data_IF_685545312758
#
_entry.id   IF_685545312758
#
_cell.length_a   1.000
_cell.length_b   1.000
_cell.length_c   1.000
_cell.angle_alpha   90.00
_cell.angle_beta   90.00
_cell.angle_gamma   90.00
#
_symmetry.space_group_name_H-M   'P 1'
#
loop_
_entity.id
_entity.type
_entity.pdbx_description
1 polymer ?
#
# COMPACT_ATOMS: atom_id res chain seq x y z
N UNK A 1 -1.71 -38.15 -27.88
CA UNK A 1 -1.23 -37.62 -29.24
C UNK A 1 -0.86 -36.17 -28.76
N UNK A 2 0.01 -35.83 -28.90
CA UNK A 2 0.22 -34.27 -28.31
C UNK A 2 0.02 -33.43 -29.56
N UNK A 3 -1.12 -32.72 -30.06
CA UNK A 3 -1.08 -32.00 -31.01
C UNK A 3 -0.65 -30.74 -30.66
N UNK A 4 0.79 -30.62 -31.50
CA UNK A 4 1.07 -29.49 -31.87
C UNK A 4 0.71 -28.36 -31.67
N UNK A 5 0.16 -27.19 -30.74
CA UNK A 5 -0.30 -26.22 -31.07
C UNK A 5 0.34 -25.09 -31.78
N UNK A 6 0.50 -25.38 -33.24
CA UNK A 6 1.08 -24.28 -33.87
C UNK A 6 0.65 -22.80 -33.76
N UNK A 7 1.93 -22.36 -33.59
CA UNK A 7 1.37 -20.52 -32.91
C UNK A 7 0.70 -19.85 -34.16
N UNK A 8 -0.90 -19.55 -34.05
CA UNK A 8 -1.63 -19.01 -35.24
C UNK A 8 -0.89 -17.44 -35.80
N UNK A 9 -0.14 -17.65 -36.42
CA UNK A 9 0.38 -16.64 -37.20
C UNK A 9 -1.13 -15.28 -37.78
N UNK A 10 -0.38 -13.95 -37.37
CA UNK A 10 -1.68 -12.91 -37.76
C UNK A 10 -0.97 -12.79 -38.87
N UNK A 11 -1.73 -12.97 -39.98
CA UNK A 11 -1.16 -12.06 -41.16
C UNK A 11 -1.80 -10.83 -41.46
N UNK A 12 -1.78 -10.10 -42.34
CA UNK A 12 -2.01 -8.06 -42.19
C UNK A 12 -4.01 -8.05 -42.78
N UNK A 13 -4.54 -9.90 -43.25
CA UNK A 13 -6.32 -9.92 -43.74
C UNK A 13 -6.11 -10.16 -42.30
N UNK A 14 -6.12 -11.56 -41.81
CA UNK A 14 -6.41 -11.37 -40.44
C UNK A 14 -6.26 -10.45 -39.29
N UNK A 15 -5.42 -9.96 -39.30
CA UNK A 15 -5.86 -8.14 -38.45
C UNK A 15 -6.98 -7.05 -39.13
N UNK A 16 -7.15 -7.33 -40.20
CA UNK A 16 -8.34 -6.23 -41.12
C UNK A 16 -9.78 -7.10 -40.51
N UNK A 17 -9.41 -8.17 -40.91
CA UNK A 17 -10.56 -9.20 -40.49
C UNK A 17 -10.82 -9.11 -38.97
N UNK A 18 -9.94 -9.11 -37.74
CA UNK A 18 -10.32 -8.51 -36.53
C UNK A 18 -10.60 -7.33 -36.10
N UNK A 19 -10.20 -6.30 -37.08
CA UNK A 19 -10.42 -4.77 -36.80
C UNK A 19 -12.16 -4.47 -37.37
N UNK A 20 -12.57 -4.95 -38.49
CA UNK A 20 -13.81 -5.51 -39.04
C UNK A 20 -14.59 -5.85 -38.18
N UNK A 21 -14.47 -7.30 -37.36
CA UNK A 21 -15.63 -7.99 -36.19
C UNK A 21 -15.67 -6.91 -35.10
N UNK A 22 -14.18 -5.98 -34.64
CA UNK A 22 -14.33 -5.84 -33.71
C UNK A 22 -15.36 -4.09 -33.59
N UNK A 23 -15.30 -4.01 -35.10
CA UNK A 23 -16.19 -2.86 -35.21
C UNK A 23 -17.58 -3.13 -35.00
N UNK A 24 -18.29 -4.22 -35.39
CA UNK A 24 -19.21 -4.93 -35.47
C UNK A 24 -20.00 -5.42 -34.31
N UNK A 25 -18.95 -4.96 -33.16
CA UNK A 25 -19.34 -4.95 -31.61
C UNK A 25 -19.08 -6.72 -31.50
N UNK A 26 -18.20 -7.48 -32.19
CA UNK A 26 -18.25 -8.70 -31.82
C UNK A 26 -17.60 -8.94 -30.45
N UNK A 27 -17.58 -10.15 -29.53
CA UNK A 27 -16.85 -10.52 -28.30
C UNK A 27 -15.50 -11.03 -28.50
N UNK A 28 -14.69 -11.32 -27.81
CA UNK A 28 -13.27 -11.86 -28.24
C UNK A 28 -13.45 -13.34 -28.38
N UNK A 29 -14.60 -14.18 -27.96
CA UNK A 29 -15.15 -15.74 -28.16
C UNK A 29 -15.55 -16.11 -29.45
N UNK A 30 -16.46 -14.81 -29.66
CA UNK A 30 -17.17 -15.06 -30.81
C UNK A 30 -16.50 -14.57 -32.59
N UNK A 31 -15.28 -13.29 -31.73
CA UNK A 31 -14.02 -13.60 -33.11
C UNK A 31 -13.46 -14.48 -32.49
N UNK A 32 -13.37 -15.16 -32.07
CA UNK A 32 -11.86 -16.32 -31.95
C UNK A 32 -12.76 -17.49 -33.00
N UNK A 33 -13.83 -17.83 -32.34
CA UNK A 33 -14.29 -18.78 -33.22
C UNK A 33 -14.82 -18.42 -34.91
N UNK A 34 -14.91 -17.11 -35.35
CA UNK A 34 -14.57 -16.63 -36.51
C UNK A 34 -13.96 -16.85 -37.24
N UNK A 35 -12.66 -16.12 -36.56
CA UNK A 35 -11.17 -16.66 -37.00
C UNK A 35 -10.60 -17.99 -37.22
N UNK A 36 -11.13 -18.94 -36.04
CA UNK A 36 -10.68 -20.03 -36.04
C UNK A 36 -9.40 -20.28 -35.36
N UNK A 37 -9.28 -19.47 -34.22
CA UNK A 37 -8.22 -19.04 -33.23
C UNK A 37 -8.59 -19.29 -31.73
N UNK A 38 -7.84 -19.33 -30.73
CA UNK A 38 -8.10 -18.88 -29.47
C UNK A 38 -8.46 -17.84 -29.16
N UNK A 39 -9.52 -17.65 -28.17
CA UNK A 39 -9.86 -16.61 -27.65
C UNK A 39 -8.47 -15.57 -26.74
N UNK A 40 -7.51 -16.64 -26.31
CA UNK A 40 -6.37 -16.16 -26.08
C UNK A 40 -5.53 -15.11 -27.03
N UNK A 41 -5.58 -15.77 -27.96
CA UNK A 41 -4.92 -14.90 -29.55
C UNK A 41 -5.30 -13.35 -30.11
N UNK A 42 -7.05 -13.65 -30.04
CA UNK A 42 -7.45 -12.69 -30.24
C UNK A 42 -7.17 -11.89 -29.30
N UNK A 43 -7.47 -12.06 -27.83
CA UNK A 43 -7.16 -11.33 -26.59
C UNK A 43 -5.60 -10.10 -27.03
N UNK A 44 -5.11 -11.14 -27.09
CA UNK A 44 -3.21 -10.72 -27.17
C UNK A 44 -3.53 -9.79 -28.54
N UNK A 45 -3.78 -10.49 -29.14
CA UNK A 45 -3.64 -9.05 -30.60
C UNK A 45 -4.18 -8.25 -30.38
N UNK A 46 -5.48 -8.24 -29.94
CA UNK A 46 -5.76 -6.65 -30.00
C UNK A 46 -5.63 -5.67 -29.21
N UNK A 47 -4.93 -5.97 -27.66
CA UNK A 47 -3.86 -5.47 -26.91
C UNK A 47 -2.76 -4.99 -27.71
N UNK A 48 -2.11 -6.09 -28.47
CA UNK A 48 -0.61 -5.28 -29.55
C UNK A 48 -1.29 -4.23 -31.13
N UNK A 49 -2.32 -3.93 -31.02
CA UNK A 49 -2.84 -3.28 -32.08
C UNK A 49 -3.85 -2.08 -31.08
N UNK A 50 -4.19 -2.46 -30.06
CA UNK A 50 -4.85 -1.17 -29.43
C UNK A 50 -6.27 -1.30 -29.84
N UNK A 51 -7.14 -2.18 -30.30
CA UNK A 51 -8.48 -2.01 -30.73
C UNK A 51 -9.09 -2.34 -29.22
N UNK A 52 -10.01 -1.31 -28.92
CA UNK A 52 -11.26 -1.06 -28.21
C UNK A 52 -12.32 -1.59 -28.87
N UNK A 53 -13.17 -2.56 -28.21
CA UNK A 53 -14.49 -2.72 -28.60
C UNK A 53 -15.43 -1.47 -28.08
N UNK A 54 -16.58 -1.25 -29.71
CA UNK A 54 -17.22 -0.14 -29.49
C UNK A 54 -18.03 0.13 -27.66
N UNK A 55 -18.02 1.57 -27.53
CA UNK A 55 -18.68 1.52 -26.20
C UNK A 55 -20.07 0.70 -25.95
N UNK A 56 -20.27 0.48 -27.17
CA UNK A 56 -21.76 -0.33 -26.71
C UNK A 56 -21.63 -1.38 -26.21
N UNK A 57 -20.92 -2.37 -26.61
CA UNK A 57 -20.00 -3.61 -26.40
C UNK A 57 -19.52 -3.28 -24.48
N UNK A 58 -18.81 -2.21 -24.26
CA UNK A 58 -18.70 -2.24 -23.17
C UNK A 58 -19.49 -1.81 -22.06
N UNK A 59 -20.74 -1.48 -22.31
CA UNK A 59 -21.80 -1.02 -21.45
C UNK A 59 -22.77 -2.57 -21.45
N UNK A 60 -22.43 -3.13 -22.33
CA UNK A 60 -23.50 -4.43 -22.32
C UNK A 60 -22.26 -5.54 -21.53
N UNK A 61 -20.99 -5.52 -21.33
CA UNK A 61 -20.15 -6.52 -20.72
C UNK A 61 -19.98 -5.88 -19.07
N UNK A 62 -20.17 -4.70 -19.48
CA UNK A 62 -19.89 -3.86 -17.97
C UNK A 62 -21.19 -4.15 -17.24
N UNK A 63 -22.76 -4.55 -17.68
CA UNK A 63 -23.84 -4.59 -17.19
C UNK A 63 -24.19 -5.92 -16.83
N UNK A 64 -23.62 -7.16 -17.69
CA UNK A 64 -23.27 -8.50 -17.20
C UNK A 64 -22.54 -9.09 -16.29
N UNK A 65 -21.70 -8.09 -15.89
CA UNK A 65 -20.62 -8.24 -14.85
C UNK A 65 -21.14 -7.90 -13.46
N UNK A 66 -22.23 -7.04 -13.64
CA UNK A 66 -23.11 -6.29 -12.63
C UNK A 66 -23.92 -7.28 -11.81
N UNK A 67 -24.93 -7.81 -12.69
CA UNK A 67 -26.36 -8.49 -13.12
C UNK A 67 -25.54 -9.99 -12.33
N UNK A 68 -24.78 -10.88 -12.66
CA UNK A 68 -23.43 -11.83 -12.40
C UNK A 68 -23.39 -11.75 -11.15
N UNK A 69 -22.84 -10.42 -10.88
CA UNK A 69 -22.38 -10.55 -9.42
C UNK A 69 -23.32 -9.88 -8.23
N UNK A 70 -24.54 -9.33 -8.78
CA UNK A 70 -25.65 -9.26 -8.01
C UNK A 70 -26.64 -10.66 -7.23
N UNK A 71 -26.33 -11.44 -8.50
CA UNK A 71 -27.04 -13.07 -8.46
C UNK A 71 -25.78 -13.57 -7.54
N UNK A 72 -24.78 -13.33 -6.49
CA UNK A 72 -24.26 -13.69 -6.00
C UNK A 72 -22.55 -14.21 -6.72
N UNK A 73 -22.44 -14.37 -7.79
CA UNK A 73 -21.17 -14.68 -8.31
C UNK A 73 -20.19 -14.12 -8.16
N UNK A 74 -18.62 -15.14 -7.63
CA UNK A 74 -17.28 -15.11 -7.60
C UNK A 74 -17.10 -14.03 -8.94
N UNK A 75 -16.10 -13.14 -8.86
CA UNK A 75 -15.14 -12.43 -9.59
C UNK A 75 -14.64 -13.11 -10.98
N UNK A 76 -14.11 -14.33 -9.98
CA UNK A 76 -13.34 -15.51 -11.49
C UNK A 76 -14.27 -16.36 -11.86
N UNK A 77 -15.34 -16.77 -11.39
CA UNK A 77 -16.37 -17.12 -12.42
C UNK A 77 -17.11 -16.43 -13.44
N UNK A 78 -17.39 -15.17 -13.05
CA UNK A 78 -17.62 -13.62 -13.75
C UNK A 78 -16.80 -14.03 -14.94
N UNK A 79 -15.35 -13.49 -14.74
CA UNK A 79 -14.56 -13.52 -15.85
C UNK A 79 -13.82 -14.79 -16.47
N UNK A 80 -14.21 -15.55 -16.06
CA UNK A 80 -14.29 -16.80 -16.90
C UNK A 80 -15.24 -16.85 -18.08
N UNK A 81 -16.74 -16.68 -17.64
CA UNK A 81 -17.94 -16.42 -18.24
C UNK A 81 -18.08 -15.18 -19.57
N UNK A 82 -17.06 -14.12 -18.81
CA UNK A 82 -17.25 -12.83 -19.76
C UNK A 82 -16.02 -12.68 -20.83
N UNK A 83 -14.96 -14.07 -20.30
CA UNK A 83 -13.53 -13.61 -21.12
C UNK A 83 -12.85 -12.64 -20.90
N UNK A 84 -12.56 -11.79 -19.64
CA UNK A 84 -11.97 -11.31 -18.62
C UNK A 84 -11.12 -11.77 -18.14
N UNK A 85 -10.10 -10.48 -17.91
CA UNK A 85 -9.02 -11.15 -16.52
C UNK A 85 -10.08 -10.57 -15.04
N UNK A 86 -9.58 -11.35 -14.40
CA UNK A 86 -10.22 -11.28 -12.80
C UNK A 86 -9.57 -9.78 -12.35
N UNK A 87 -9.01 -8.84 -12.44
CA UNK A 87 -8.66 -7.94 -12.28
C UNK A 87 -9.79 -6.62 -12.78
N UNK A 88 -9.97 -6.40 -14.07
CA UNK A 88 -10.81 -6.02 -15.02
C UNK A 88 -11.98 -6.09 -14.16
N UNK A 89 -13.07 -7.57 -13.87
CA UNK A 89 -14.07 -7.68 -13.16
C UNK A 89 -14.33 -6.99 -12.11
N UNK A 90 -13.25 -7.23 -11.04
CA UNK A 90 -12.95 -6.75 -9.94
C UNK A 90 -13.33 -5.09 -9.61
N UNK A 91 -12.35 -4.73 -10.66
CA UNK A 91 -12.27 -3.11 -11.12
C UNK A 91 -13.88 -2.18 -11.58
N UNK A 92 -15.00 -3.41 -12.62
CA UNK A 92 -15.83 -2.45 -12.94
C UNK A 92 -16.90 -2.85 -11.50
N UNK A 93 -16.85 -4.02 -10.66
CA UNK A 93 -17.47 -4.36 -9.61
C UNK A 93 -16.78 -3.23 -8.58
N UNK A 94 -15.98 -2.91 -8.10
CA UNK A 94 -15.20 -1.85 -7.22
C UNK A 94 -16.19 -0.49 -7.24
N UNK A 95 -15.91 0.55 -8.60
CA UNK A 95 -16.19 1.55 -9.21
C UNK A 95 -17.75 1.05 -8.94
N UNK A 96 -18.78 0.60 -8.76
CA UNK A 96 -19.81 0.73 -8.85
C UNK A 96 -20.34 0.61 -7.20
N UNK A 97 -20.09 -0.32 -6.80
CA UNK A 97 -20.39 -0.28 -5.37
C UNK A 97 -19.87 1.21 -4.76
N UNK A 98 -18.95 1.76 -5.49
CA UNK A 98 -18.60 3.17 -4.81
C UNK A 98 -19.86 4.33 -5.30
N UNK A 99 -20.22 4.20 -6.55
CA UNK A 99 -21.01 4.54 -6.80
C UNK A 99 -22.70 4.78 -6.44
N UNK A 100 -22.72 3.38 -6.07
CA UNK A 100 -24.29 3.37 -5.62
C UNK A 100 -24.28 3.57 -3.96
N UNK A 101 -23.23 3.46 -3.15
CA UNK A 101 -23.07 4.49 -2.30
C UNK A 101 -23.18 5.87 -1.74
N UNK A 102 -23.01 6.46 -3.07
CA UNK A 102 -23.27 7.86 -3.30
C UNK A 102 -24.65 8.37 -3.82
N UNK A 103 -25.44 7.33 -4.06
CA UNK A 103 -26.88 7.62 -4.08
C UNK A 103 -28.04 7.36 -4.09
N UNK A 104 -27.45 7.95 -2.36
CA UNK A 104 -28.69 8.31 -1.29
C UNK A 104 -29.20 9.59 -1.58
N UNK A 105 -30.95 9.57 -1.76
CA UNK A 105 -31.51 10.89 -2.26
C UNK A 105 -30.67 11.51 -1.05
N UNK A 106 -30.12 12.53 -1.68
CA UNK A 106 -29.88 14.21 -1.23
C UNK A 106 -30.90 15.28 -1.73
N UNK A 107 -31.54 15.84 -0.71
CA UNK A 107 -32.37 16.87 -1.36
C UNK A 107 -31.89 18.16 -1.50
N UNK A 108 -32.70 18.79 -2.50
CA UNK A 108 -32.25 19.87 -3.64
C UNK A 108 -31.46 20.88 -2.79
N UNK A 109 -30.04 20.42 -2.80
CA UNK A 109 -29.21 22.13 -2.05
C UNK A 109 -29.61 23.39 -3.40
N UNK A 110 -29.39 24.21 -2.54
CA UNK A 110 -29.42 25.57 -3.95
C UNK A 110 -27.84 25.69 -3.53
N UNK A 111 -27.81 25.82 -5.05
CA UNK A 111 -26.02 25.61 -5.96
C UNK A 111 -25.76 27.11 -5.71
N UNK A 112 -24.69 27.43 -5.01
CA UNK A 112 -23.80 28.43 -4.40
C UNK A 112 -22.29 27.42 -5.16
N UNK A 113 -21.97 28.50 -5.73
CA UNK A 113 -20.91 28.86 -6.90
C UNK A 113 -19.52 28.74 -5.45
N UNK A 114 -18.95 27.21 -5.44
CA UNK A 114 -17.49 27.45 -4.55
C UNK A 114 -16.50 26.84 -5.78
N UNK A 115 -15.38 27.60 -5.24
CA UNK A 115 -14.16 27.86 -6.27
C UNK A 115 -13.81 26.14 -6.47
N UNK A 116 -12.92 26.40 -7.30
CA UNK A 116 -12.37 24.12 -7.30
C UNK A 116 -11.32 24.04 -6.90
N UNK A 117 -11.03 24.13 -5.70
CA UNK A 117 -9.96 24.24 -5.10
C UNK A 117 -9.96 22.86 -4.21
N UNK A 118 -11.05 22.24 -3.94
CA UNK A 118 -11.21 21.53 -3.08
C UNK A 118 -11.27 19.72 -3.78
N UNK A 119 -10.35 19.47 -3.41
CA UNK A 119 -10.44 18.02 -3.95
C UNK A 119 -10.76 17.22 -2.31
N UNK A 120 -12.31 16.48 -3.15
CA UNK A 120 -12.83 15.52 -1.54
C UNK A 120 -11.79 14.51 -0.68
N UNK A 121 -11.60 15.55 0.46
CA UNK A 121 -10.54 14.08 0.95
C UNK A 121 -11.19 13.12 1.60
N UNK A 122 -11.15 12.08 1.09
CA UNK A 122 -12.05 10.73 1.53
C UNK A 122 -12.43 10.67 2.99
N UNK A 123 -13.63 10.97 3.40
CA UNK A 123 -14.29 10.80 4.43
C UNK A 123 -13.64 9.69 5.56
N UNK A 124 -12.85 10.16 6.09
CA UNK A 124 -12.29 8.94 6.99
C UNK A 124 -13.40 8.21 7.44
N UNK A 125 -13.39 6.81 7.32
CA UNK A 125 -14.47 5.77 7.03
C UNK A 125 -13.81 5.75 9.17
N UNK A 126 -15.18 5.79 9.53
CA UNK A 126 -15.42 5.99 10.78
C UNK A 126 -15.18 4.49 10.92
N UNK A 127 -14.37 4.89 12.42
CA UNK A 127 -13.45 3.16 12.96
C UNK A 127 -14.99 2.29 13.23
N UNK A 128 -14.67 1.27 12.68
CA UNK A 128 -15.69 0.45 13.45
C UNK A 128 -15.40 0.50 14.79
N UNK A 129 -16.77 0.39 15.57
CA UNK A 129 -16.59 0.53 17.24
C UNK A 129 -15.75 -0.25 17.94
N UNK A 130 -14.37 -0.01 18.66
CA UNK A 130 -13.70 -0.72 19.18
C UNK A 130 -14.26 -2.20 19.17
N UNK A 131 -15.26 -1.76 20.51
CA UNK A 131 -16.40 -3.05 20.97
C UNK A 131 -16.61 -4.35 20.14
N UNK A 132 -17.03 -3.80 19.02
CA UNK A 132 -17.57 -4.76 18.05
C UNK A 132 -16.14 -6.06 17.27
N UNK A 133 -15.27 -5.30 17.33
CA UNK A 133 -14.13 -5.68 16.67
C UNK A 133 -13.42 -6.72 18.03
N UNK A 134 -13.50 -6.40 18.84
CA UNK A 134 -13.14 -7.37 20.51
C UNK A 134 -14.11 -8.29 20.61
N UNK A 135 -15.16 -8.16 20.66
CA UNK A 135 -16.23 -9.09 20.35
C UNK A 135 -16.29 -10.40 19.54
N UNK A 136 -15.88 -9.36 17.93
CA UNK A 136 -15.58 -10.93 17.30
C UNK A 136 -14.50 -11.46 17.01
N UNK A 137 -13.37 -11.08 17.48
CA UNK A 137 -12.27 -11.32 17.79
C UNK A 137 -12.32 -12.43 18.80
N UNK A 138 -13.13 -12.10 19.77
CA UNK A 138 -12.84 -12.88 21.26
C UNK A 138 -14.56 -14.14 20.44
N UNK A 139 -15.23 -14.05 19.73
CA UNK A 139 -15.97 -15.07 19.50
C UNK A 139 -15.22 -15.96 18.39
N UNK A 140 -14.48 -15.49 17.65
CA UNK A 140 -13.31 -16.04 16.62
C UNK A 140 -12.61 -16.99 17.70
N UNK A 141 -11.97 -16.36 18.91
CA UNK A 141 -11.14 -17.28 19.30
C UNK A 141 -11.56 -18.26 20.40
N UNK A 142 -12.64 -18.09 21.02
CA UNK A 142 -13.61 -19.15 21.80
C UNK A 142 -13.84 -20.24 20.45
N UNK A 143 -13.91 -20.10 19.23
CA UNK A 143 -14.62 -21.26 18.20
C UNK A 143 -12.97 -22.26 17.89
N UNK A 144 -12.14 -21.20 17.72
CA UNK A 144 -10.96 -22.02 17.42
C UNK A 144 -10.33 -22.59 18.73
N UNK A 145 -10.28 -22.32 19.61
CA UNK A 145 -10.45 -22.84 21.25
C UNK A 145 -10.73 -24.39 21.11
N UNK A 146 -12.32 -24.19 21.03
CA UNK A 146 -13.23 -25.26 20.76
C UNK A 146 -12.95 -26.20 20.18
N UNK A 147 -12.21 -25.86 18.81
CA UNK A 147 -11.60 -26.41 17.68
C UNK A 147 -10.52 -27.81 17.79
N UNK A 148 -9.58 -26.61 18.83
CA UNK A 148 -8.46 -26.79 19.19
C UNK A 148 -8.49 -28.08 20.51
N UNK A 149 -9.67 -28.20 21.34
CA UNK A 149 -9.71 -28.95 23.02
C UNK A 149 -10.21 -30.47 21.80
N UNK A 150 -10.99 -30.68 20.71
CA UNK A 150 -11.69 -31.54 19.81
C UNK A 150 -10.12 -32.17 19.49
N UNK A 151 -8.78 -31.73 19.58
CA UNK A 151 -8.21 -32.25 18.96
C UNK A 151 -7.51 -31.99 17.23
N UNK A 152 -8.33 -31.34 16.64
CA UNK A 152 -7.97 -30.51 15.53
C UNK A 152 -6.90 -30.06 15.16
N UNK A 153 -6.02 -30.27 13.89
CA UNK A 153 -4.63 -30.06 13.64
C UNK A 153 -5.24 -28.43 13.21
N UNK A 154 -4.27 -26.86 12.98
CA UNK A 154 -4.49 -26.43 12.73
C UNK A 154 -4.44 -25.67 10.97
N UNK A 155 -4.46 -27.07 10.61
CA UNK A 155 -4.86 -26.43 9.22
C UNK A 155 -6.95 -27.10 9.11
N UNK A 156 -6.78 -28.04 9.92
CA UNK A 156 -8.41 -28.56 9.60
C UNK A 156 -9.12 -27.18 10.50
N UNK A 157 -8.84 -26.65 11.75
CA UNK A 157 -9.29 -25.63 11.90
C UNK A 157 -9.32 -24.21 10.95
N UNK A 158 -8.17 -23.72 10.46
CA UNK A 158 -8.08 -22.97 9.51
C UNK A 158 -9.24 -22.93 8.46
N UNK A 159 -9.22 -24.07 7.60
CA UNK A 159 -10.38 -24.73 7.22
C UNK A 159 -11.50 -24.64 7.37
N UNK A 160 -12.11 -24.71 8.52
CA UNK A 160 -13.44 -24.82 9.20
C UNK A 160 -13.54 -23.01 9.37
N UNK A 161 -12.47 -22.47 9.81
CA UNK A 161 -13.37 -20.90 9.86
C UNK A 161 -12.83 -19.70 8.71
N UNK A 162 -12.52 -20.08 7.84
CA UNK A 162 -11.79 -19.65 6.29
C UNK A 162 -10.25 -18.57 6.70
N UNK A 163 -9.31 -19.25 7.87
CA UNK A 163 -8.38 -18.52 7.59
C UNK A 163 -7.15 -19.41 7.72
N UNK A 164 -6.03 -18.66 7.66
CA UNK A 164 -4.81 -18.92 7.32
C UNK A 164 -4.36 -20.38 8.27
N UNK A 165 -3.77 -21.34 8.54
CA UNK A 165 -3.16 -22.09 9.11
C UNK A 165 -1.98 -20.84 10.39
N UNK A 166 -1.43 -20.10 10.09
CA UNK A 166 -0.57 -19.16 10.17
C UNK A 166 -1.27 -18.22 11.41
N UNK A 167 -2.72 -17.88 11.15
CA UNK A 167 -3.62 -16.61 11.39
C UNK A 167 -3.98 -17.97 12.83
N UNK A 168 -4.74 -18.97 12.75
CA UNK A 168 -5.31 -19.77 13.61
C UNK A 168 -3.78 -20.12 14.94
N UNK A 169 -2.85 -20.28 14.30
CA UNK A 169 -1.97 -20.16 15.32
C UNK A 169 -1.63 -19.06 16.18
N UNK A 170 -1.63 -17.82 15.68
CA UNK A 170 -1.32 -16.52 16.00
C UNK A 170 -2.49 -16.68 17.09
N UNK A 171 -3.36 -16.83 16.93
CA UNK A 171 -4.67 -16.42 18.06
C UNK A 171 -4.69 -17.27 18.83
N UNK A 172 -4.59 -18.69 18.97
CA UNK A 172 -4.13 -19.52 20.10
C UNK A 172 -3.01 -19.07 21.24
N UNK A 173 -1.84 -18.83 20.70
CA UNK A 173 -0.79 -17.85 21.42
C UNK A 173 -1.46 -16.97 21.85
N UNK A 174 -2.33 -16.02 21.52
CA UNK A 174 -3.06 -15.13 22.62
C UNK A 174 -4.07 -15.21 23.15
N UNK A 175 -4.49 -16.22 23.30
CA UNK A 175 -5.35 -16.96 24.11
C UNK A 175 -4.79 -17.76 25.48
N UNK A 176 -3.32 -17.81 25.46
CA UNK A 176 -2.64 -18.95 26.16
C UNK A 176 -2.98 -20.03 26.24
N UNK A 177 -3.35 -20.76 25.12
CA UNK A 177 -3.11 -21.91 24.74
C UNK A 177 -2.08 -22.39 24.34
N UNK A 178 -1.45 -23.41 24.92
CA UNK A 178 -0.27 -23.96 24.12
C UNK A 178 0.02 -24.52 22.59
N UNK A 179 0.01 -23.75 21.95
CA UNK A 179 -0.22 -24.52 20.59
C UNK A 179 1.36 -25.24 20.61
N UNK A 180 0.69 -26.94 19.77
CA UNK A 180 1.88 -27.27 19.91
C UNK A 180 3.23 -26.43 19.29
N UNK A 181 4.36 -26.81 19.90
CA UNK A 181 5.70 -26.36 19.20
C UNK A 181 5.72 -26.20 18.38
N UNK A 182 5.58 -25.09 17.24
CA UNK A 182 6.10 -25.16 15.72
C UNK A 182 7.57 -25.71 16.07
N UNK A 183 7.41 -27.35 16.16
CA UNK A 183 8.15 -28.33 15.33
C UNK A 183 7.98 -27.69 14.10
N UNK A 184 8.50 -27.34 13.55
CA UNK A 184 9.16 -27.19 12.19
C UNK A 184 9.57 -28.27 11.89
N UNK A 185 8.66 -29.80 11.63
CA UNK A 185 9.07 -30.82 11.22
C UNK A 185 9.73 -29.87 9.98
N UNK A 186 10.93 -30.09 10.31
CA UNK A 186 12.53 -30.25 9.05
C UNK A 186 11.91 -30.97 8.11
N UNK A 187 11.05 -30.62 7.07
CA UNK A 187 10.71 -32.23 6.42
C UNK A 187 11.77 -32.69 5.94
N UNK A 188 11.48 -34.16 6.46
CA UNK A 188 12.83 -34.92 6.53
C UNK A 188 13.88 -34.31 5.23
N UNK A 189 14.80 -35.00 5.40
CA UNK A 189 15.72 -34.15 4.12
C UNK A 189 15.20 -34.81 2.73
N UNK A 190 14.17 -35.00 2.36
CA UNK A 190 14.56 -34.08 0.52
C UNK A 190 15.02 -33.74 0.88
N UNK A 191 16.39 -33.33 0.39
CA UNK A 191 17.13 -33.14 -0.49
C UNK A 191 16.26 -31.96 -1.97
N UNK A 192 16.13 -31.06 -1.80
CA UNK A 192 14.96 -30.40 -2.25
C UNK A 192 15.69 -30.92 -3.60
N UNK A 193 14.64 -31.53 -4.30
CA UNK A 193 14.62 -32.02 -5.82
C UNK A 193 14.90 -30.31 -6.37
N UNK A 194 14.17 -29.99 -6.06
CA UNK A 194 14.74 -27.98 -6.28
C UNK A 194 16.59 -27.34 -6.41
N UNK A 195 17.02 -28.21 -4.83
CA UNK A 195 18.11 -27.41 -4.12
C UNK A 195 19.25 -28.28 -5.46
N UNK A 196 19.42 -30.24 -5.57
CA UNK A 196 19.94 -30.47 -6.57
C UNK A 196 19.20 -30.13 -8.31
N UNK A 197 18.58 -29.19 -8.58
CA UNK A 197 18.13 -29.08 -10.01
C UNK A 197 18.67 -27.23 -9.65
N UNK A 198 19.11 -26.38 -8.93
CA UNK A 198 19.35 -25.06 -8.82
C UNK A 198 21.02 -25.42 -8.94
N UNK A 199 21.47 -26.43 -7.94
CA UNK A 199 22.83 -26.76 -7.84
C UNK A 199 23.80 -27.71 -9.69
N UNK A 200 23.21 -28.36 -10.40
CA UNK A 200 23.42 -28.75 -11.35
C UNK A 200 22.72 -27.72 -12.06
N UNK A 201 22.02 -26.74 -12.64
CA UNK A 201 22.04 -25.39 -13.47
C UNK A 201 23.03 -25.02 -12.91
N UNK A 202 23.72 -24.38 -11.80
CA UNK A 202 24.70 -23.61 -11.28
C UNK A 202 25.85 -24.34 -11.68
N UNK A 203 26.16 -25.45 -12.00
CA UNK A 203 27.39 -26.19 -12.21
C UNK A 203 27.29 -26.24 -14.06
N UNK A 204 26.02 -26.01 -14.55
CA UNK A 204 26.12 -25.96 -16.25
C UNK A 204 26.86 -24.31 -16.56
N UNK A 205 25.89 -23.47 -15.50
CA UNK A 205 26.01 -21.87 -15.67
C UNK A 205 27.77 -21.95 -15.67
N UNK A 206 28.60 -22.40 -14.59
CA UNK A 206 29.67 -22.30 -14.20
C UNK A 206 30.62 -23.31 -16.06
N UNK A 207 30.47 -24.15 -16.04
CA UNK A 207 31.29 -24.89 -17.39
C UNK A 207 31.20 -24.01 -18.46
N UNK A 208 29.58 -23.46 -18.79
CA UNK A 208 29.15 -22.61 -20.21
C UNK A 208 30.14 -21.05 -19.54
N UNK A 209 30.27 -20.86 -18.76
CA UNK A 209 31.06 -19.26 -18.29
C UNK A 209 32.50 -19.70 -18.27
N UNK A 210 33.07 -20.65 -18.06
CA UNK A 210 34.63 -21.21 -18.08
C UNK A 210 34.65 -20.72 -19.46
N UNK A 211 33.90 -21.14 -20.70
CA UNK A 211 34.14 -21.75 -22.01
C UNK A 211 34.01 -20.18 -22.94
N UNK A 212 33.93 -19.17 -21.93
CA UNK A 212 34.10 -17.51 -22.18
C UNK A 212 32.53 -17.17 -22.73
N UNK A 213 31.98 -17.88 -22.58
CA UNK A 213 30.25 -17.75 -23.49
C UNK A 213 29.43 -15.97 -22.36
N UNK A 214 29.18 -15.23 -23.18
CA UNK A 214 28.39 -14.03 -22.77
C UNK A 214 27.06 -14.42 -21.75
N UNK A 215 26.85 -13.36 -20.94
CA UNK A 215 25.25 -14.00 -20.11
C UNK A 215 23.91 -14.47 -20.62
N UNK A 216 23.64 -13.87 -21.92
CA UNK A 216 22.86 -14.40 -22.96
C UNK A 216 22.78 -15.17 -23.63
N UNK A 217 23.79 -15.84 -24.41
CA UNK A 217 24.22 -17.15 -24.53
C UNK A 217 23.78 -17.97 -24.01
N UNK A 218 24.58 -18.47 -22.57
CA UNK A 218 24.64 -18.85 -21.28
C UNK A 218 22.98 -19.10 -21.12
N UNK A 219 21.97 -18.22 -20.90
CA UNK A 219 20.57 -18.15 -20.52
C UNK A 219 19.68 -19.03 -21.57
N UNK A 220 20.15 -18.69 -23.22
CA UNK A 220 19.47 -19.64 -24.29
C UNK A 220 20.04 -20.83 -24.17
N UNK A 221 20.82 -21.27 -24.39
CA UNK A 221 21.53 -22.68 -24.31
C UNK A 221 20.98 -23.45 -23.11
N UNK A 222 20.44 -22.62 -21.96
CA UNK A 222 19.60 -23.59 -20.71
C UNK A 222 18.83 -23.16 -20.16
N UNK A 223 17.65 -22.41 -21.38
CA UNK A 223 16.31 -22.07 -21.07
C UNK A 223 16.16 -21.45 -19.52
N UNK A 224 16.77 -20.37 -19.45
CA UNK A 224 16.97 -19.69 -18.64
C UNK A 224 17.04 -18.05 -18.64
N UNK A 225 16.47 -17.21 -18.44
CA UNK A 225 16.85 -15.31 -18.87
C UNK A 225 17.97 -15.09 -18.02
N UNK A 226 18.61 -14.18 -18.56
CA UNK A 226 20.35 -13.47 -17.99
C UNK A 226 20.09 -12.99 -16.64
N UNK A 227 18.94 -12.60 -16.42
CA UNK A 227 19.03 -11.97 -14.66
C UNK A 227 19.60 -13.60 -13.46
N UNK A 228 18.63 -14.72 -14.11
CA UNK A 228 19.02 -15.59 -13.41
C UNK A 228 20.12 -16.30 -13.37
N UNK A 229 21.07 -16.30 -14.70
CA UNK A 229 22.59 -16.70 -14.76
C UNK A 229 23.20 -15.41 -14.10
N UNK A 230 23.10 -14.34 -13.97
CA UNK A 230 23.59 -13.44 -13.08
C UNK A 230 23.38 -13.93 -12.18
N UNK A 231 22.56 -13.80 -11.63
CA UNK A 231 22.14 -14.12 -10.23
C UNK A 231 22.86 -15.59 -9.86
N UNK A 232 22.98 -16.52 -10.47
CA UNK A 232 23.77 -17.93 -10.01
C UNK A 232 24.93 -17.50 -9.71
N UNK A 233 25.90 -16.75 -10.97
CA UNK A 233 27.12 -16.20 -11.06
C UNK A 233 27.73 -15.46 -9.89
N UNK A 234 26.65 -14.69 -9.46
CA UNK A 234 26.78 -13.79 -8.29
C UNK A 234 27.03 -14.52 -6.90
N UNK A 235 26.36 -15.94 -7.09
CA UNK A 235 26.04 -16.08 -5.98
C UNK A 235 27.43 -17.30 -5.53
N UNK A 236 27.97 -17.60 -6.94
CA UNK A 236 29.04 -18.67 -6.55
C UNK A 236 30.46 -17.83 -6.77
N UNK A 237 30.51 -16.13 -6.61
CA UNK A 237 31.53 -15.41 -6.70
C UNK A 237 32.10 -15.17 -7.92
N UNK A 238 31.79 -16.27 -8.79
CA UNK A 238 32.38 -15.47 -10.16
C UNK A 238 32.00 -14.43 -11.34
N UNK A 239 31.23 -13.64 -10.53
CA UNK A 239 30.82 -12.28 -11.13
C UNK A 239 32.16 -11.39 -11.34
N UNK A 240 33.09 -11.68 -12.56
CA UNK A 240 33.80 -10.45 -13.21
C UNK A 240 33.35 -9.22 -12.61
N UNK A 241 34.29 -8.41 -12.31
CA UNK A 241 33.60 -7.10 -12.16
C UNK A 241 32.61 -6.67 -13.38
N UNK A 242 31.42 -6.14 -12.98
CA UNK A 242 30.78 -5.86 -14.19
C UNK A 242 31.41 -4.85 -15.01
N UNK A 243 31.96 -5.10 -16.21
CA UNK A 243 32.21 -4.89 -17.60
C UNK A 243 30.87 -3.95 -17.81
N UNK A 244 30.81 -2.92 -16.65
CA UNK A 244 29.10 -2.53 -17.38
C UNK A 244 29.45 -2.62 -18.70
N UNK A 245 28.25 -3.68 -19.47
CA UNK A 245 28.00 -3.84 -20.78
C UNK A 245 27.36 -1.79 -21.00
N UNK A 246 28.26 -1.28 -21.41
CA UNK A 246 28.17 -0.17 -22.11
C UNK A 246 26.69 -0.56 -23.12
N UNK A 247 25.64 -0.34 -22.81
CA UNK A 247 24.22 -1.00 -23.71
C UNK A 247 25.19 -0.74 -25.47
N UNK A 248 25.03 -1.23 -26.05
CA UNK A 248 25.39 -1.28 -27.09
C UNK A 248 25.56 0.13 -27.69
N UNK A 249 26.19 1.04 -27.90
CA UNK A 249 26.45 2.66 -27.87
C UNK A 249 24.80 2.95 -28.30
N UNK A 250 24.28 3.65 -27.54
CA UNK A 250 22.25 4.32 -28.07
C UNK A 250 22.76 4.57 -29.15
N UNK A 251 21.82 3.53 -29.88
CA UNK A 251 21.92 3.31 -31.46
C UNK A 251 21.53 5.21 -31.87
N UNK A 252 22.32 5.51 -32.83
CA UNK A 252 22.75 7.03 -33.36
C UNK A 252 20.92 7.50 -33.76
N UNK A 253 20.23 6.78 -34.20
CA UNK A 253 18.20 6.32 -34.15
C UNK A 253 17.63 6.72 -32.37
N UNK A 254 18.00 6.70 -31.51
CA UNK A 254 17.61 7.06 -30.63
C UNK A 254 17.59 8.53 -30.00
N UNK A 255 19.26 8.34 -30.16
CA UNK A 255 19.33 9.85 -29.95
C UNK A 255 19.33 11.03 -30.80
N UNK A 256 18.77 10.66 -32.21
CA UNK A 256 17.93 11.31 -33.11
C UNK A 256 16.57 11.31 -32.84
N UNK A 257 15.73 10.53 -32.23
CA UNK A 257 14.86 10.71 -31.69
C UNK A 257 14.21 11.38 -30.56
N UNK A 258 15.33 11.50 -30.21
CA UNK A 258 15.11 12.48 -28.27
C UNK A 258 15.74 13.86 -28.42
N UNK A 259 16.73 14.14 -29.99
CA UNK A 259 17.18 15.32 -30.32
C UNK A 259 16.12 16.13 -31.14
N UNK A 260 14.86 15.06 -32.04
CA UNK A 260 14.20 15.69 -32.43
C UNK A 260 12.39 16.22 -31.53
N UNK A 261 12.66 15.32 -30.70
CA UNK A 261 11.62 15.77 -29.31
C UNK A 261 12.16 16.87 -28.75
N UNK A 262 13.54 17.05 -28.38
CA UNK A 262 13.75 17.83 -27.80
C UNK A 262 13.47 19.42 -28.68
N UNK A 263 14.03 19.44 -29.97
CA UNK A 263 13.39 20.79 -30.72
C UNK A 263 12.19 21.21 -30.71
N UNK A 264 11.14 20.19 -30.90
CA UNK A 264 9.90 19.90 -31.05
C UNK A 264 9.22 20.95 -29.42
N UNK A 265 10.06 20.30 -28.69
CA UNK A 265 9.53 20.93 -26.87
C UNK A 265 10.05 22.29 -27.21
N UNK A 266 11.37 22.56 -27.25
CA UNK A 266 11.87 24.36 -27.50
C UNK A 266 10.99 24.86 -28.55
N UNK A 267 10.62 24.79 -29.53
CA UNK A 267 9.40 25.21 -30.17
C UNK A 267 8.34 25.78 -29.60
N UNK A 268 7.87 24.53 -29.12
CA UNK A 268 6.11 24.42 -28.18
C UNK A 268 6.70 25.63 -27.46
N UNK A 269 7.81 25.81 -26.17
CA UNK A 269 8.10 26.70 -25.34
C UNK A 269 8.55 28.21 -25.83
N UNK A 270 8.50 28.64 -27.02
CA UNK A 270 9.07 29.34 -27.53
C UNK A 270 7.47 29.66 -28.22
N UNK A 271 6.62 29.55 -28.53
CA UNK A 271 4.79 29.55 -28.69
C UNK A 271 4.46 29.87 -27.76
N UNK A 272 5.08 29.87 -26.50
CA UNK A 272 4.64 30.24 -25.32
C UNK A 272 3.61 29.20 -24.10
N UNK A 273 3.56 28.03 -25.45
CA UNK A 273 2.73 26.89 -24.01
C UNK A 273 2.83 26.62 -22.87
N UNK A 274 1.99 25.91 -22.05
CA UNK A 274 2.55 25.72 -20.79
C UNK A 274 2.94 24.20 -20.92
N UNK A 275 3.67 23.51 -19.57
CA UNK A 275 4.73 22.69 -19.88
C UNK A 275 3.47 20.93 -20.19
N UNK A 276 1.83 21.03 -19.43
CA UNK A 276 0.80 20.56 -19.86
C UNK A 276 0.61 20.04 -21.19
N UNK A 277 0.51 21.20 -22.08
CA UNK A 277 0.36 21.29 -23.59
C UNK A 277 0.83 20.71 -24.33
N UNK A 278 2.58 21.07 -23.93
CA UNK A 278 3.79 20.91 -24.80
C UNK A 278 3.78 19.38 -24.59
N UNK A 279 3.49 18.62 -23.06
CA UNK A 279 3.46 17.36 -22.85
C UNK A 279 2.43 16.17 -23.56
N UNK A 280 0.83 17.27 -24.06
CA UNK A 280 -0.09 16.48 -24.62
C UNK A 280 0.30 16.41 -26.14
N UNK A 281 0.92 17.66 -26.87
CA UNK A 281 1.06 17.54 -27.89
C UNK A 281 1.85 16.36 -28.39
N UNK A 282 3.15 16.61 -27.50
CA UNK A 282 4.37 15.62 -27.81
C UNK A 282 4.40 14.36 -27.44
N UNK A 283 3.41 14.04 -26.61
CA UNK A 283 3.08 12.91 -26.20
C UNK A 283 4.03 12.02 -25.55
N UNK A 284 4.14 12.64 -24.32
CA UNK A 284 4.64 12.65 -23.30
C UNK A 284 4.63 13.22 -21.65
N UNK A 285 4.72 12.79 -20.81
CA UNK A 285 4.89 13.06 -19.52
C UNK A 285 5.06 14.47 -19.19
N UNK A 286 4.16 15.45 -18.64
CA UNK A 286 4.64 16.83 -17.94
C UNK A 286 6.43 16.91 -17.35
N UNK A 287 5.99 16.22 -16.46
CA UNK A 287 7.36 16.11 -15.34
C UNK A 287 8.77 15.29 -16.58
N UNK A 288 8.45 14.75 -17.98
CA UNK A 288 9.74 14.27 -18.75
C UNK A 288 10.21 15.54 -19.52
N UNK A 289 9.08 16.22 -19.91
CA UNK A 289 8.96 17.61 -20.85
C UNK A 289 10.14 18.72 -19.80
N UNK A 290 9.75 19.14 -18.69
CA UNK A 290 10.47 19.74 -17.42
C UNK A 290 12.05 19.40 -17.46
N UNK A 291 11.97 17.53 -17.55
CA UNK A 291 13.82 17.39 -17.69
C UNK A 291 14.50 17.54 -18.76
N UNK A 292 13.85 17.41 -20.14
CA UNK A 292 14.30 18.12 -20.69
C UNK A 292 14.63 19.16 -21.34
N UNK A 293 13.72 20.14 -20.77
CA UNK A 293 14.12 21.60 -20.34
C UNK A 293 15.31 21.77 -19.66
N UNK A 294 15.40 21.18 -18.77
CA UNK A 294 16.65 21.54 -17.95
C UNK A 294 17.44 21.16 -18.32
N UNK A 295 17.70 20.04 -18.63
CA UNK A 295 18.85 19.19 -19.69
C UNK A 295 19.27 20.41 -20.46
N UNK A 296 18.49 20.62 -21.48
CA UNK A 296 18.90 21.59 -22.60
C UNK A 296 19.44 22.98 -22.14
N UNK A 297 19.07 23.10 -20.71
CA UNK A 297 20.09 25.17 -19.99
C UNK A 297 18.76 26.06 -20.31
N UNK A 298 17.91 26.04 -21.23
CA UNK A 298 17.26 26.71 -21.88
C UNK A 298 15.81 27.35 -21.89
N UNK A 299 15.62 26.87 -20.44
CA UNK A 299 14.89 27.73 -19.40
C UNK A 299 16.07 28.75 -18.90
N UNK A 300 16.03 30.09 -18.86
CA UNK A 300 16.36 31.01 -18.19
C UNK A 300 15.25 30.32 -17.10
N UNK A 301 15.58 29.73 -16.02
CA UNK A 301 14.63 29.37 -14.83
C UNK A 301 14.04 31.22 -14.29
N UNK A 302 12.82 31.22 -14.42
CA UNK A 302 12.04 32.35 -14.09
C UNK A 302 12.79 32.93 -12.84
N UNK A 303 13.37 34.05 -12.68
CA UNK A 303 13.66 34.50 -11.54
C UNK A 303 13.09 33.95 -10.31
N UNK A 304 11.37 33.78 -9.92
CA UNK A 304 10.95 33.02 -9.90
C UNK A 304 10.61 31.29 -8.99
N UNK A 305 11.63 30.88 -10.09
CA UNK A 305 11.87 29.71 -10.15
C UNK A 305 13.11 29.55 -9.37
N UNK A 306 14.34 30.44 -9.58
CA UNK A 306 15.74 30.64 -9.31
C UNK A 306 15.51 30.85 -7.31
N UNK A 307 14.41 32.00 -7.28
CA UNK A 307 14.20 32.00 -5.67
C UNK A 307 13.38 31.21 -5.24
N UNK A 308 12.75 30.41 -5.71
CA UNK A 308 12.14 29.19 -4.91
C UNK A 308 13.20 28.40 -4.90
N UNK A 309 13.82 28.09 -5.73
CA UNK A 309 15.25 26.56 -5.31
C UNK A 309 16.10 27.40 -4.00
N UNK A 310 16.36 28.98 -3.84
CA UNK A 310 17.70 28.96 -2.96
C UNK A 310 16.74 29.16 -1.79
N UNK A 311 15.06 29.25 -2.06
CA UNK A 311 14.73 29.45 -0.37
C UNK A 311 14.61 28.14 -0.19
N UNK A 312 13.91 26.90 -1.15
CA UNK A 312 14.07 25.47 -0.20
C UNK A 312 15.69 25.18 -0.18
N UNK A 313 16.87 25.42 -0.85
CA UNK A 313 18.31 24.88 -0.22
C UNK A 313 18.51 25.62 0.64
N UNK A 314 17.96 27.50 1.28
CA UNK A 314 18.10 27.86 2.62
C UNK A 314 17.43 27.28 3.57
N UNK A 315 15.49 26.38 3.46
CA UNK A 315 15.52 25.66 4.12
C UNK A 315 16.10 24.34 4.43
N UNK A 316 16.46 23.63 3.67
CA UNK A 316 17.44 22.72 3.52
C UNK A 316 18.61 22.75 4.53
N UNK A 317 19.22 23.90 4.28
CA UNK A 317 20.55 24.39 4.86
C UNK A 317 19.91 24.19 6.58
N UNK A 318 19.02 25.19 6.64
CA UNK A 318 18.19 25.36 7.74
C UNK A 318 17.86 24.23 8.89
N UNK A 319 17.67 22.91 8.03
CA UNK A 319 16.68 21.49 8.59
C UNK A 319 18.03 21.16 9.14
N UNK A 320 18.97 20.84 8.20
CA UNK A 320 20.43 20.30 8.41
C UNK A 320 20.88 20.54 9.62
N UNK A 321 21.32 21.89 9.69
CA UNK A 321 21.62 22.86 11.46
C UNK A 321 20.85 22.07 12.30
N UNK A 322 19.52 22.17 12.15
CA UNK A 322 18.47 21.86 13.45
C UNK A 322 18.52 19.80 13.48
N UNK A 323 19.22 19.58 13.09
CA UNK A 323 19.12 18.10 12.86
C UNK A 323 20.54 17.82 13.49
N UNK A 324 21.69 18.37 13.27
CA UNK A 324 23.00 18.88 13.93
C UNK A 324 22.69 19.07 15.49
N UNK A 325 22.25 20.17 15.46
CA UNK A 325 21.89 20.42 17.06
C UNK A 325 20.73 19.52 17.92
N UNK A 326 20.32 18.78 16.77
CA UNK A 326 19.32 17.60 17.95
C UNK A 326 19.99 16.97 18.25
N UNK A 327 21.28 16.38 17.58
CA UNK A 327 22.53 15.50 18.08
C UNK A 327 22.97 15.85 19.67
N UNK A 328 22.94 17.35 19.00
CA UNK A 328 23.94 17.42 20.16
C UNK A 328 23.56 17.64 21.64
N UNK A 329 22.26 18.17 22.01
CA UNK A 329 20.90 18.37 22.85
C UNK A 329 20.38 17.02 23.04
N UNK A 330 20.69 16.43 22.38
CA UNK A 330 20.40 14.56 23.00
C UNK A 330 21.78 13.68 23.69
N UNK A 331 22.66 14.36 23.21
CA UNK A 331 23.89 14.19 23.66
C UNK A 331 24.40 14.52 25.14
N UNK A 332 23.83 15.76 25.38
CA UNK A 332 23.15 16.14 26.06
C UNK A 332 21.96 16.12 27.74
N UNK A 333 21.34 14.86 26.98
CA UNK A 333 20.34 14.33 27.52
C UNK A 333 19.14 14.86 27.65
N UNK A 334 19.37 15.95 27.04
CA UNK A 334 17.61 16.80 26.34
C UNK A 334 16.45 15.98 26.51
N UNK A 335 15.18 15.88 26.84
CA UNK A 335 14.14 15.14 26.58
C UNK A 335 13.39 15.85 25.09
N UNK A 336 12.98 15.32 24.29
CA UNK A 336 12.33 15.53 23.04
C UNK A 336 11.57 16.92 23.34
N UNK A 337 11.16 17.06 24.11
CA UNK A 337 9.98 17.92 24.31
C UNK A 337 11.26 19.82 24.40
N UNK A 338 12.18 19.33 25.89
CA UNK A 338 13.22 20.37 25.75
C UNK A 338 13.99 20.25 24.57
N UNK A 339 14.05 19.64 23.50
CA UNK A 339 15.19 19.94 21.95
C UNK A 339 14.08 20.84 21.25
N UNK A 340 12.32 20.38 21.24
CA UNK A 340 11.71 21.11 20.58
C UNK A 340 11.83 22.20 20.65
N UNK A 341 11.91 22.97 22.12
CA UNK A 341 11.57 24.08 22.86
C UNK A 341 12.60 24.78 22.60
N UNK A 342 14.09 23.89 22.41
CA UNK A 342 15.52 25.13 22.28
C UNK A 342 15.57 24.96 20.76
N UNK A 343 14.88 23.93 19.86
CA UNK A 343 15.34 24.51 18.67
C UNK A 343 14.36 25.18 17.88
N UNK A 344 12.90 25.88 18.60
CA UNK A 344 11.33 26.33 18.39
C UNK A 344 10.67 25.54 17.03
N UNK A 345 11.00 24.03 17.32
CA UNK A 345 10.32 23.09 15.88
C UNK A 345 8.98 22.48 16.97
N UNK A 346 8.24 21.77 16.37
CA UNK A 346 7.30 21.27 17.08
C UNK A 346 8.14 20.07 17.68
N UNK A 347 7.41 19.54 18.66
CA UNK A 347 7.68 18.03 19.19
C UNK A 347 7.72 16.83 18.47
N UNK A 348 6.97 17.08 17.05
CA UNK A 348 6.81 16.02 15.89
C UNK A 348 7.88 15.98 15.32
N UNK A 349 8.42 17.24 14.90
CA UNK A 349 9.57 17.25 14.06
C UNK A 349 10.88 17.34 14.82
N UNK A 350 10.84 17.50 16.17
CA UNK A 350 12.38 17.27 16.64
C UNK A 350 12.43 15.65 17.16
N UNK A 351 10.79 14.98 17.01
CA UNK A 351 11.01 13.78 17.31
C UNK A 351 11.57 12.77 15.79
N UNK A 352 11.01 13.51 14.24
CA UNK A 352 11.47 13.04 13.57
C UNK A 352 12.93 12.76 13.25
N UNK A 353 13.51 14.29 13.54
CA UNK A 353 14.84 14.61 13.63
C UNK A 353 15.76 13.79 14.47
N UNK A 354 14.93 13.19 15.83
CA UNK A 354 15.62 12.08 16.17
C UNK A 354 15.84 10.54 15.83
N UNK A 355 14.65 10.02 15.38
CA UNK A 355 14.65 9.15 14.46
C UNK A 355 15.72 8.81 13.26
N UNK A 356 15.52 9.91 12.44
CA UNK A 356 16.52 10.08 11.49
C UNK A 356 17.95 9.73 11.63
N UNK A 357 18.30 10.22 12.95
CA UNK A 357 19.41 10.19 13.54
C UNK A 357 20.08 8.99 14.08
N UNK A 358 18.34 8.25 14.63
CA UNK A 358 18.60 6.47 15.09
C UNK A 358 19.14 6.77 16.59
N UNK A 359 18.67 8.10 17.08
CA UNK A 359 18.51 8.53 18.33
C UNK A 359 17.79 7.90 19.22
N UNK A 360 18.20 6.97 20.81
CA UNK A 360 16.29 7.06 21.78
C UNK A 360 15.90 8.17 22.12
N UNK A 361 14.77 7.65 21.18
CA UNK A 361 13.62 8.85 22.11
C UNK A 361 13.73 8.74 23.56
N UNK A 362 14.10 9.81 23.97
CA UNK A 362 13.54 9.81 25.81
C UNK A 362 12.42 10.51 25.88
N UNK A 363 11.41 9.34 25.90
CA UNK A 363 9.85 9.74 26.36
C UNK A 363 9.52 9.77 27.41
N UNK A 364 10.38 9.39 28.69
CA UNK A 364 9.94 9.75 30.18
C UNK A 364 10.48 10.98 30.70
N UNK A 365 9.22 11.87 29.99
CA UNK A 365 9.00 13.23 30.99
C UNK A 365 9.16 12.44 32.53
N UNK A 366 11.00 12.89 32.87
CA UNK A 366 10.87 13.24 34.30
C UNK A 366 10.27 14.37 34.25
N UNK A 367 9.26 14.30 35.20
CA UNK A 367 8.47 15.10 35.69
C UNK A 367 9.26 15.41 36.64
N UNK A 368 9.73 16.74 36.56
CA UNK A 368 10.50 17.53 37.50
C UNK A 368 9.76 17.49 38.93
N UNK A 369 10.82 16.38 39.79
CA UNK A 369 10.60 15.98 40.90
C UNK A 369 10.32 17.22 41.67
N UNK A 370 9.80 18.50 41.56
CA UNK A 370 9.59 19.29 42.44
C UNK A 370 9.61 18.31 44.03
N UNK A 371 9.97 18.60 44.73
CA UNK A 371 10.41 18.08 46.46
C UNK A 371 9.11 18.15 46.76
N UNK A 372 8.83 17.07 46.99
CA UNK A 372 7.42 16.44 47.42
C UNK A 372 7.01 17.51 48.34
N UNK A 373 5.82 18.23 47.71
CA UNK A 373 4.94 18.68 48.46
C UNK A 373 3.97 17.98 48.57
N UNK A 374 4.28 17.51 50.08
CA UNK A 374 3.18 15.97 50.12
C UNK A 374 1.98 16.02 49.46
N UNK A 375 2.01 15.41 48.55
CA UNK A 375 0.55 15.11 48.11
C UNK A 375 -0.58 14.59 48.93
N UNK A 376 -1.48 15.39 49.01
CA UNK A 376 -2.59 14.99 50.12
C UNK A 376 -2.49 13.25 50.14
N UNK A 377 -2.45 12.70 51.02
CA UNK A 377 -2.56 11.07 51.43
C UNK A 377 -4.03 10.88 50.47
N UNK A 378 -3.71 10.48 49.37
CA UNK A 378 -5.20 9.86 48.26
C UNK A 378 -5.67 8.66 48.90
N UNK A 379 -7.57 9.44 49.37
CA UNK A 379 -8.03 9.00 50.28
C UNK A 379 -8.36 8.02 50.42
N UNK A 380 -8.70 6.53 51.20
CA UNK A 380 -8.63 5.31 50.72
C UNK A 380 -10.30 4.84 50.09
N UNK A 381 -10.13 3.88 49.06
CA UNK A 381 -11.19 3.90 48.54
C UNK A 381 -12.36 3.22 49.13
N UNK A 382 -12.26 2.58 50.18
CA UNK A 382 -13.35 2.55 51.58
C UNK A 382 -14.01 3.92 51.55
N UNK A 383 -13.31 4.85 51.37
CA UNK A 383 -13.76 6.38 52.17
C UNK A 383 -14.88 6.72 50.94
N UNK A 384 -14.41 6.99 49.39
CA UNK A 384 -15.18 7.14 48.36
C UNK A 384 -16.29 6.28 48.46
N UNK A 385 -16.21 4.72 48.52
CA UNK A 385 -17.20 4.23 48.82
C UNK A 385 -18.52 4.30 49.61
N UNK A 386 -17.89 4.81 51.10
CA UNK A 386 -18.78 4.96 51.93
C UNK A 386 -19.87 6.47 51.83
N UNK A 387 -18.95 7.13 51.03
CA UNK A 387 -19.77 8.55 50.64
C UNK A 387 -20.72 8.37 49.39
N UNK A 388 -20.28 7.78 48.71
CA UNK A 388 -21.09 7.09 47.81
C UNK A 388 -22.58 6.86 47.91
N UNK A 389 -22.53 5.78 49.20
CA UNK A 389 -23.50 5.07 49.85
C UNK A 389 -24.68 5.86 50.63
N UNK A 390 -23.72 6.74 51.06
CA UNK A 390 -24.79 8.05 51.84
C UNK A 390 -25.61 9.03 50.49
N UNK A 391 -25.00 8.82 49.15
CA UNK A 391 -25.57 9.60 48.49
C UNK A 391 -25.06 10.89 47.62
N UNK A 392 -23.68 11.26 48.30
CA UNK A 392 -23.11 12.27 47.83
C UNK A 392 -22.73 12.17 46.88
N UNK A 393 -22.75 13.54 46.07
CA UNK A 393 -22.39 13.63 44.77
C UNK A 393 -20.97 13.48 44.51
N UNK A 394 -20.69 13.50 43.06
CA UNK A 394 -19.38 13.33 42.91
C UNK A 394 -18.40 14.53 43.25
N UNK A 395 -19.23 16.21 43.37
CA UNK A 395 -18.68 17.02 43.61
C UNK A 395 -18.43 17.34 44.87
N UNK A 396 -19.50 16.68 45.64
CA UNK A 396 -19.14 16.64 47.54
C UNK A 396 -17.94 16.10 47.73
N UNK A 397 -17.74 14.93 47.11
CA UNK A 397 -16.90 13.72 47.31
C UNK A 397 -15.70 14.59 47.06
N UNK A 398 -15.14 14.62 45.56
CA UNK A 398 -14.37 15.99 45.17
C UNK A 398 -14.07 16.97 46.11
N UNK A 399 -14.73 17.89 46.93
CA UNK A 399 -15.23 18.80 47.74
C UNK A 399 -14.47 18.65 48.97
N UNK A 400 -14.75 17.31 49.82
CA UNK A 400 -14.37 16.39 50.86
C UNK A 400 -13.12 16.28 50.67
N UNK A 401 -12.65 15.45 49.71
CA UNK A 401 -11.19 14.70 49.37
C UNK A 401 -10.07 15.62 48.95
N UNK A 402 -10.45 16.72 48.28
CA UNK A 402 -9.50 17.72 47.83
C UNK A 402 -8.83 16.82 46.43
N UNK A 403 -9.72 15.83 45.80
CA UNK A 403 -9.03 15.43 44.55
C UNK A 403 -9.84 16.00 43.38
N UNK A 404 -9.19 15.53 42.07
CA UNK A 404 -9.71 15.98 41.01
C UNK A 404 -11.28 15.16 40.72
N UNK A 405 -12.07 15.76 39.66
CA UNK A 405 -13.40 14.90 39.10
C UNK A 405 -13.01 13.21 38.69
N UNK A 406 -12.27 13.30 37.57
CA UNK A 406 -11.25 12.22 37.43
C UNK A 406 -10.82 10.92 37.53
N UNK A 407 -10.64 11.36 39.00
CA UNK A 407 -9.95 10.83 40.64
C UNK A 407 -10.99 9.72 40.98
N UNK A 408 -12.26 10.68 41.28
CA UNK A 408 -13.17 10.34 41.76
C UNK A 408 -14.36 9.40 40.74
N UNK A 409 -14.60 9.77 39.64
CA UNK A 409 -15.11 9.01 38.78
C UNK A 409 -14.08 7.64 38.73
N UNK A 410 -12.98 7.81 38.56
CA UNK A 410 -11.81 6.40 37.96
C UNK A 410 -12.34 5.41 38.88
N UNK A 411 -12.45 5.90 40.18
CA UNK A 411 -12.42 5.01 41.70
C UNK A 411 -14.07 4.31 42.11
N UNK A 412 -15.53 5.15 41.37
CA UNK A 412 -16.98 5.12 41.47
C UNK A 412 -16.65 3.55 40.44
N UNK A 413 -15.88 3.76 39.23
CA UNK A 413 -16.08 2.74 38.01
C UNK A 413 -15.16 1.81 38.70
N UNK A 414 -14.35 1.60 39.68
CA UNK A 414 -13.13 0.33 40.42
C UNK A 414 -14.34 -0.30 41.38
N UNK A 415 -15.30 0.64 41.81
CA UNK A 415 -16.04 0.15 42.96
C UNK A 415 -17.29 -0.60 42.70
N UNK A 416 -17.37 -1.03 40.90
CA UNK A 416 -18.59 -0.77 40.05
C UNK A 416 -20.33 -0.02 40.73
N UNK A 417 -20.05 1.11 41.04
CA UNK A 417 -21.04 2.03 40.91
C UNK A 417 -21.81 1.82 40.15
N UNK A 418 -23.37 1.43 39.34
CA UNK A 418 -23.73 1.40 38.59
C UNK A 418 -24.29 2.82 38.50
N UNK A 419 -24.43 3.39 36.96
CA UNK A 419 -24.46 5.13 36.48
C UNK A 419 -23.58 6.05 37.06
N UNK A 420 -22.78 5.88 37.39
CA UNK A 420 -21.67 7.17 37.74
C UNK A 420 -21.70 8.53 37.09
N UNK A 421 -22.21 8.34 35.67
CA UNK A 421 -22.85 9.06 34.40
C UNK A 421 -24.10 10.28 35.44
N UNK A 422 -25.03 9.13 35.84
CA UNK A 422 -26.58 9.86 36.67
C UNK A 422 -25.73 10.81 37.75
N UNK A 423 -25.01 10.19 38.62
CA UNK A 423 -24.15 11.25 39.70
C UNK A 423 -23.35 12.43 39.20
N UNK A 424 -23.38 12.49 37.65
CA UNK A 424 -22.33 13.34 37.26
C UNK A 424 -22.89 14.55 36.64
N UNK A 425 -24.29 14.25 35.95
CA UNK A 425 -25.56 15.58 35.40
C UNK A 425 -26.11 16.08 36.34
N UNK A 426 -26.18 15.67 37.62
CA UNK A 426 -27.02 16.48 38.76
C UNK A 426 -26.63 17.39 39.11
N UNK A 427 -24.55 17.75 38.51
CA UNK A 427 -24.41 19.04 39.10
C UNK A 427 -23.51 19.95 38.03
N UNK A 428 -24.14 19.45 36.71
CA UNK A 428 -23.82 20.45 35.59
C UNK A 428 -25.16 21.32 35.17
N UNK A 429 -26.38 20.75 35.79
CA UNK A 429 -27.35 21.57 35.48
C UNK A 429 -27.57 22.93 37.03
#
# INVERSE_FOLDING_TARGET
>A
MNVAVSRTQWTDDRVEALRSRVADGLGVAAIADDLATSPAAVASQMSRIRLVPAASVIVHVRNAILYRHAEGWRPSRIARQVGLDIVTVQGVIDRYATTEASAEPSEPRVRRKRSRTDKPTTAPRRPKPVVERERFLAARRAKIRKLRLQGLTLRKIGESIGASPYLVWTELRATGVEAPEKKVVKQPPHVNERERATDARRAKVRKLRANGLTLREIGERIGACESLVWADLKIMGLTTKMVVLRYPARTDERDRVVATRRAQILKLRGDGLSLREIAKRVGVSAPAVCRHLQRMKTTPQSEAVREQERSLDARRATSKRQIDATRDLNAAGLTTRQIASALGVTWDTAREYQRDLGLKINRRTAKPVEPAAQQPPIAPIAVVKAMAREGRTVEEIRIALGVSDMTIYRRLQRIGVANVKDLWLETSA
#
